data_IF_913953202766
#
_entry.id   IF_913953202766
#
_cell.length_a   1.000
_cell.length_b   1.000
_cell.length_c   1.000
_cell.angle_alpha   90.00
_cell.angle_beta   90.00
_cell.angle_gamma   90.00
#
_symmetry.space_group_name_H-M   'P 1'
#
loop_
_entity.id
_entity.type
_entity.pdbx_description
1 polymer ?
#
# COMPACT_ATOMS: atom_id res chain seq x y z
N UNK A 1 -8.59 -13.92 -0.83
CA UNK A 1 -8.71 -13.95 -1.66
C UNK A 1 -7.54 -15.63 -1.25
N UNK A 2 -7.98 -16.48 -2.16
CA UNK A 2 -7.25 -17.99 -2.47
C UNK A 2 -5.62 -17.67 -1.71
N UNK A 3 -5.08 -18.82 -1.05
CA UNK A 3 -3.75 -18.83 -0.76
C UNK A 3 -3.23 -19.84 -1.64
N UNK A 4 -2.36 -19.90 -2.40
CA UNK A 4 -1.22 -20.36 -2.96
C UNK A 4 -0.67 -21.64 -2.47
N UNK A 5 -0.93 -23.00 -3.00
CA UNK A 5 -0.04 -23.97 -2.71
C UNK A 5 1.44 -23.87 -2.30
N UNK A 6 1.65 -24.28 -1.57
CA UNK A 6 2.84 -24.19 -0.87
C UNK A 6 4.33 -24.55 -1.49
N UNK A 7 5.34 -23.58 -1.39
CA UNK A 7 6.47 -24.16 -2.25
C UNK A 7 7.06 -25.57 -2.66
N UNK A 8 6.87 -25.90 -1.13
CA UNK A 8 7.73 -27.90 -0.92
C UNK A 8 6.89 -28.13 -1.53
N UNK A 9 5.36 -28.29 -1.81
CA UNK A 9 4.29 -29.33 -3.01
C UNK A 9 4.59 -28.89 -4.61
N UNK A 10 4.70 -27.69 -4.98
CA UNK A 10 5.34 -27.34 -5.95
C UNK A 10 6.78 -27.81 -6.46
N UNK A 11 7.51 -27.57 -5.87
CA UNK A 11 8.93 -28.17 -5.78
C UNK A 11 8.98 -29.87 -5.80
N UNK A 12 8.39 -30.36 -4.86
CA UNK A 12 7.95 -32.12 -4.96
C UNK A 12 7.22 -32.35 -6.77
N UNK A 13 6.14 -31.62 -7.17
CA UNK A 13 5.25 -31.84 -8.15
C UNK A 13 6.35 -31.73 -9.22
N UNK A 14 7.65 -30.54 -9.32
CA UNK A 14 7.81 -30.37 -10.59
C UNK A 14 9.30 -31.55 -10.75
N UNK A 15 10.02 -31.79 -9.41
CA UNK A 15 11.19 -32.90 -9.44
C UNK A 15 10.39 -34.58 -9.82
N UNK A 16 9.25 -35.17 -9.24
CA UNK A 16 9.00 -35.45 -9.94
C UNK A 16 8.44 -36.11 -11.36
N UNK A 17 8.20 -34.75 -11.91
CA UNK A 17 8.47 -34.77 -13.25
C UNK A 17 9.15 -34.67 -14.29
N UNK A 18 10.74 -33.84 -13.17
CA UNK A 18 12.09 -33.26 -14.49
C UNK A 18 13.09 -34.14 -14.14
N UNK A 19 12.97 -34.82 -12.46
CA UNK A 19 13.78 -36.05 -11.88
C UNK A 19 13.54 -37.25 -12.19
N UNK A 20 12.65 -37.72 -11.36
CA UNK A 20 11.76 -38.66 -11.39
C UNK A 20 11.17 -39.07 -13.19
N UNK A 21 11.32 -38.42 -13.90
CA UNK A 21 10.47 -38.78 -15.17
C UNK A 21 9.29 -38.98 -15.52
N UNK A 22 8.33 -38.77 -14.44
CA UNK A 22 6.93 -39.10 -14.31
C UNK A 22 6.29 -38.01 -15.53
N UNK A 23 5.09 -38.34 -16.01
CA UNK A 23 4.48 -37.68 -17.00
C UNK A 23 3.60 -36.13 -15.76
N UNK A 24 3.15 -34.98 -16.08
CA UNK A 24 2.33 -34.19 -15.27
C UNK A 24 1.29 -35.09 -14.49
N UNK A 25 0.61 -36.03 -15.45
CA UNK A 25 -0.89 -36.54 -15.24
C UNK A 25 -0.52 -37.34 -13.80
N UNK A 26 0.57 -38.67 -14.30
CA UNK A 26 1.10 -39.36 -13.18
C UNK A 26 1.27 -38.16 -11.89
N UNK A 27 2.07 -37.69 -11.92
CA UNK A 27 2.72 -36.38 -10.80
C UNK A 27 1.11 -35.90 -10.18
N UNK A 28 0.22 -35.55 -11.13
CA UNK A 28 -1.27 -35.19 -10.54
C UNK A 28 -2.00 -35.88 -9.62
N UNK A 29 -1.76 -37.51 -9.89
CA UNK A 29 -2.23 -38.09 -9.24
C UNK A 29 -1.77 -38.83 -8.10
N UNK A 30 -0.53 -38.59 -7.86
CA UNK A 30 0.65 -38.67 -6.79
C UNK A 30 0.45 -37.75 -6.07
N UNK A 31 0.23 -36.74 -5.85
CA UNK A 31 0.23 -35.47 -5.07
C UNK A 31 -1.06 -34.73 -4.92
N UNK A 32 -2.32 -35.68 -5.36
CA UNK A 32 -3.58 -35.49 -5.06
C UNK A 32 -4.18 -34.14 -5.55
N UNK A 33 -3.20 -33.42 -7.02
CA UNK A 33 -3.69 -32.04 -7.58
C UNK A 33 -4.23 -32.42 -8.95
N UNK A 34 -4.85 -31.07 -8.86
CA UNK A 34 -5.18 -30.81 -10.30
C UNK A 34 -4.28 -31.15 -11.52
N UNK A 35 -4.34 -31.99 -12.83
CA UNK A 35 -3.59 -32.34 -13.91
C UNK A 35 -2.83 -30.80 -14.16
N UNK A 36 -3.84 -29.81 -14.92
CA UNK A 36 -3.56 -28.42 -14.87
C UNK A 36 -3.11 -27.76 -14.03
N UNK A 37 -3.36 -28.00 -12.66
CA UNK A 37 -2.38 -27.02 -11.83
C UNK A 37 -0.53 -27.90 -12.00
N UNK A 38 -0.22 -29.30 -11.96
CA UNK A 38 0.93 -29.30 -12.53
C UNK A 38 1.58 -29.53 -13.61
N UNK A 39 0.78 -29.19 -14.78
CA UNK A 39 1.49 -28.51 -15.99
C UNK A 39 1.83 -27.26 -15.87
N UNK A 40 1.05 -26.47 -14.75
CA UNK A 40 1.41 -25.01 -14.78
C UNK A 40 2.32 -24.77 -14.14
N UNK A 41 3.03 -25.68 -13.39
CA UNK A 41 4.10 -25.81 -11.93
C UNK A 41 5.44 -26.04 -13.31
N UNK A 42 5.00 -27.56 -14.08
CA UNK A 42 6.46 -27.81 -15.16
C UNK A 42 6.56 -26.34 -15.91
N UNK A 43 5.60 -26.24 -16.40
CA UNK A 43 5.69 -25.12 -17.38
C UNK A 43 6.57 -23.45 -16.69
N UNK A 44 6.06 -23.28 -15.78
CA UNK A 44 6.32 -21.91 -15.18
C UNK A 44 8.42 -22.44 -14.76
N UNK A 45 8.44 -23.93 -14.15
CA UNK A 45 9.68 -24.31 -13.88
C UNK A 45 10.77 -24.53 -14.98
N UNK A 46 10.06 -24.60 -16.56
CA UNK A 46 11.08 -24.21 -17.85
C UNK A 46 11.20 -23.14 -18.15
N UNK A 47 10.17 -22.31 -17.81
CA UNK A 47 9.84 -20.59 -18.49
C UNK A 47 11.48 -20.09 -17.27
N UNK A 48 11.06 -20.26 -16.10
CA UNK A 48 12.08 -18.98 -15.07
C UNK A 48 13.17 -19.77 -14.31
N UNK A 49 13.14 -21.14 -14.21
CA UNK A 49 13.36 -21.79 -13.15
C UNK A 49 13.07 -22.20 -11.84
N UNK A 50 11.93 -21.74 -11.80
CA UNK A 50 11.84 -22.03 -10.34
C UNK A 50 9.71 -22.31 -10.49
N UNK A 51 9.66 -23.28 -9.93
CA UNK A 51 7.72 -23.79 -9.28
C UNK A 51 7.49 -22.48 -8.13
N UNK A 52 8.21 -21.53 -7.76
CA UNK A 52 7.59 -20.73 -6.83
C UNK A 52 6.25 -19.52 -7.23
N UNK A 53 5.22 -19.60 -6.61
CA UNK A 53 4.23 -18.85 -7.14
C UNK A 53 5.02 -17.25 -7.78
N UNK A 54 4.59 -16.60 -8.24
CA UNK A 54 4.62 -14.90 -8.41
C UNK A 54 4.19 -14.46 -7.38
N UNK A 55 4.85 -12.73 -7.52
CA UNK A 55 3.90 -11.92 -6.04
C UNK A 55 2.13 -12.02 -6.51
N UNK A 56 1.85 -12.98 -5.24
CA UNK A 56 0.17 -12.91 -5.48
C UNK A 56 -0.28 -11.17 -4.40
N UNK A 57 -0.63 -10.68 -4.85
CA UNK A 57 -1.01 -9.16 -4.24
C UNK A 57 -0.18 -8.17 -4.64
N UNK A 58 -0.66 -7.28 -3.78
CA UNK A 58 0.47 -5.76 -4.55
C UNK A 58 -0.31 -4.43 -4.56
N UNK A 59 -0.41 -3.22 -3.88
CA UNK A 59 -0.68 -2.82 -4.06
C UNK A 59 0.17 -1.45 -5.54
N UNK A 60 -0.40 -1.31 -6.81
CA UNK A 60 -0.10 -0.40 -7.29
C UNK A 60 0.85 0.87 -6.51
N UNK A 61 1.96 0.84 -6.73
CA UNK A 61 2.40 2.23 -6.08
C UNK A 61 1.80 3.29 -5.96
N UNK A 62 1.58 3.90 -4.96
CA UNK A 62 0.46 5.23 -4.94
C UNK A 62 1.26 6.21 -5.90
N UNK A 63 0.61 7.04 -6.76
CA UNK A 63 0.67 8.03 -7.69
C UNK A 63 1.48 9.02 -7.25
N UNK A 64 0.91 9.30 -5.82
CA UNK A 64 1.89 10.50 -5.54
C UNK A 64 2.96 9.78 -4.29
N UNK A 65 4.63 9.65 -4.87
CA UNK A 65 5.74 9.48 -4.35
C UNK A 65 6.56 10.53 -4.39
N UNK A 66 7.49 10.04 -3.52
CA UNK A 66 8.85 10.85 -3.98
C UNK A 66 8.62 12.32 -3.75
N UNK A 67 9.49 13.03 -4.75
CA UNK A 67 9.41 14.76 -4.12
C UNK A 67 8.14 15.38 -4.45
N UNK A 68 6.72 14.68 -5.49
CA UNK A 68 5.57 14.90 -5.01
C UNK A 68 4.88 15.04 -4.12
N UNK A 69 5.21 13.53 -3.04
CA UNK A 69 4.61 13.78 -1.75
C UNK A 69 5.39 14.79 -0.78
N UNK A 70 6.45 14.88 -0.75
CA UNK A 70 7.12 16.02 0.21
C UNK A 70 6.76 17.47 -0.25
N UNK A 71 6.35 18.23 -1.56
CA UNK A 71 6.21 19.31 -2.19
C UNK A 71 4.48 19.11 -1.36
N UNK A 72 3.88 17.72 -1.55
CA UNK A 72 2.18 18.40 -1.36
C UNK A 72 2.08 18.31 0.31
N UNK A 73 2.63 17.92 1.48
CA UNK A 73 3.11 17.67 2.85
C UNK A 73 3.49 19.13 2.86
N UNK A 74 4.42 20.00 2.32
CA UNK A 74 4.99 21.34 2.92
C UNK A 74 3.73 22.04 2.23
N UNK A 75 3.29 22.03 0.76
CA UNK A 75 2.03 23.08 0.64
C UNK A 75 0.41 22.83 1.31
N UNK A 76 0.65 21.87 1.66
CA UNK A 76 -0.45 21.71 2.73
C UNK A 76 -0.45 22.09 4.02
N UNK A 77 0.42 22.63 4.35
CA UNK A 77 1.38 23.15 6.03
C UNK A 77 1.48 24.45 5.73
N UNK A 78 1.71 25.33 4.25
CA UNK A 78 1.80 26.69 4.16
C UNK A 78 0.80 27.09 3.89
N UNK A 79 -0.46 26.87 3.32
CA UNK A 79 -1.81 27.23 3.37
C UNK A 79 -2.96 26.37 3.55
N UNK A 80 -4.09 26.86 3.47
CA UNK A 80 -5.69 26.14 3.58
C UNK A 80 -5.88 26.10 2.11
N UNK A 81 -6.02 24.47 2.25
CA UNK A 81 -6.07 24.32 0.86
C UNK A 81 -7.75 23.72 0.17
N UNK A 82 -7.27 23.10 -0.82
CA UNK A 82 -9.10 22.30 -1.39
C UNK A 82 -8.20 20.82 -2.18
N UNK A 83 -8.92 19.97 -2.27
CA UNK A 83 -8.77 18.80 -2.66
C UNK A 83 -8.81 18.89 -4.41
N UNK A 84 -9.45 19.71 -4.50
CA UNK A 84 -9.56 20.10 -5.90
C UNK A 84 -8.54 21.01 -6.63
N UNK A 85 -8.14 22.35 -5.78
CA UNK A 85 -6.76 22.46 -5.93
C UNK A 85 -5.68 21.97 -5.80
N UNK A 86 -5.47 21.18 -5.09
CA UNK A 86 -4.47 20.13 -4.87
C UNK A 86 -3.93 18.92 -6.23
N UNK A 87 -4.81 18.99 -7.19
CA UNK A 87 -5.34 18.22 -8.40
C UNK A 87 -5.04 19.12 -9.16
N UNK A 88 -5.27 20.56 -9.19
CA UNK A 88 -4.81 21.31 -10.02
C UNK A 88 -3.45 21.47 -10.05
N UNK A 89 -3.16 21.89 -9.18
CA UNK A 89 -1.66 22.16 -8.46
C UNK A 89 -0.65 20.80 -8.71
N UNK A 90 -1.18 19.89 -8.86
CA UNK A 90 -0.31 18.16 -8.97
C UNK A 90 -0.35 18.05 -10.55
N UNK A 91 -1.27 18.33 -11.35
CA UNK A 91 -1.47 18.16 -12.91
C UNK A 91 -0.46 19.48 -13.66
N UNK A 92 -0.41 20.73 -12.74
CA UNK A 92 0.80 21.75 -13.50
C UNK A 92 2.40 21.68 -13.33
N UNK A 93 2.29 20.32 -12.29
CA UNK A 93 3.54 19.75 -12.10
C UNK A 93 3.79 18.62 -12.63
N UNK A 94 2.84 18.25 -13.66
CA UNK A 94 2.96 16.72 -14.24
C UNK A 94 2.84 15.85 -13.80
N UNK A 95 2.29 15.75 -13.33
CA UNK A 95 0.91 14.72 -12.10
C UNK A 95 -0.06 14.39 -12.20
N UNK A 96 -0.40 13.92 -13.70
CA UNK A 96 -2.53 13.91 -13.30
C UNK A 96 -2.52 13.11 -12.22
N UNK A 97 -3.39 13.59 -11.61
CA UNK A 97 -3.94 12.55 -9.82
C UNK A 97 -5.45 12.87 -10.02
N UNK A 98 -6.16 11.56 -9.56
CA UNK A 98 -7.78 12.18 -9.34
C UNK A 98 -7.94 12.50 -8.14
N UNK A 99 -9.13 12.93 -7.55
CA UNK A 99 -9.20 13.64 -6.77
C UNK A 99 -9.32 12.81 -5.15
N UNK A 100 -9.73 11.15 -5.62
CA UNK A 100 -9.49 10.12 -4.90
C UNK A 100 -8.53 9.53 -4.43
N UNK A 101 -7.51 9.83 -5.06
CA UNK A 101 -5.84 9.72 -4.60
C UNK A 101 -5.00 10.60 -3.76
N UNK A 102 -5.70 11.96 -4.07
CA UNK A 102 -5.08 13.23 -3.46
C UNK A 102 -5.86 13.15 -2.15
N UNK A 103 -7.42 12.46 -1.79
CA UNK A 103 -7.92 12.69 -0.38
C UNK A 103 -7.29 11.46 0.29
N UNK A 104 -6.86 9.79 -0.20
CA UNK A 104 -6.67 9.13 0.07
C UNK A 104 -5.00 9.62 0.94
N UNK A 105 -4.54 10.39 0.71
CA UNK A 105 -3.00 11.09 0.60
C UNK A 105 -3.26 11.67 2.04
N UNK A 106 -3.61 12.48 1.36
CA UNK A 106 -3.86 13.65 2.63
C UNK A 106 -4.27 13.14 3.85
N UNK A 107 -5.59 12.08 3.88
CA UNK A 107 -6.35 11.35 5.22
C UNK A 107 -4.89 10.59 5.69
N UNK A 108 -4.03 9.68 4.53
CA UNK A 108 -2.66 8.92 5.54
C UNK A 108 -1.75 9.70 6.34
N UNK A 109 -1.27 10.82 5.82
CA UNK A 109 -1.15 11.85 6.26
C UNK A 109 -1.29 12.30 7.31
N UNK A 110 -2.25 12.25 7.75
CA UNK A 110 -3.24 12.99 9.09
C UNK A 110 -3.39 14.69 8.55
N UNK A 111 -3.13 14.96 7.08
CA UNK A 111 -3.50 16.30 7.20
C UNK A 111 -4.80 16.74 7.04
N UNK A 112 -5.38 17.43 8.05
CA UNK A 112 -7.31 17.35 8.60
C UNK A 112 -7.19 19.34 7.98
N UNK A 113 -8.22 19.68 7.51
CA UNK A 113 -7.80 20.79 6.90
C UNK A 113 -8.67 21.60 8.76
N UNK A 114 -7.59 22.42 8.84
CA UNK A 114 -7.77 23.08 9.72
C UNK A 114 -8.54 24.77 9.83
N UNK A 115 -9.79 24.19 10.32
CA UNK A 115 -10.78 25.83 10.04
C UNK A 115 -10.24 27.09 10.25
N UNK A 116 -9.16 27.15 10.96
CA UNK A 116 -8.43 28.91 11.92
C UNK A 116 -7.73 28.35 11.65
N UNK A 117 -6.93 29.77 11.09
CA UNK A 117 -5.32 29.94 10.98
C UNK A 117 -4.77 30.24 12.80
N UNK A 118 -3.57 29.73 12.93
CA UNK A 118 -2.89 29.54 13.90
C UNK A 118 -2.96 30.79 15.11
N UNK A 119 -3.20 30.76 16.20
CA UNK A 119 -2.86 32.28 17.24
C UNK A 119 -2.06 31.72 17.95
N UNK A 120 -1.29 32.42 18.51
CA UNK A 120 -0.15 32.22 19.76
C UNK A 120 -1.45 31.52 21.06
N UNK A 121 -0.61 30.82 21.79
CA UNK A 121 -1.51 30.38 23.04
C UNK A 121 -1.34 31.70 24.15
N UNK A 122 -2.76 32.00 24.02
CA UNK A 122 -3.15 32.57 25.47
C UNK A 122 -2.24 32.63 26.28
N UNK A 123 -1.40 33.39 26.89
CA UNK A 123 -1.05 33.04 27.92
C UNK A 123 -2.03 32.89 29.14
N UNK A 124 -1.79 31.97 30.25
CA UNK A 124 -2.68 32.00 31.33
C UNK A 124 -1.90 32.52 32.30
N UNK A 125 -2.64 33.94 32.17
CA UNK A 125 -2.98 34.98 33.47
C UNK A 125 -3.51 34.03 34.80
N UNK A 126 -3.00 34.02 35.40
CA UNK A 126 -4.11 33.42 36.62
C UNK A 126 -5.31 34.40 37.04
N UNK A 127 -6.06 33.96 37.59
CA UNK A 127 -7.28 34.37 37.38
C UNK A 127 -8.02 33.96 38.89
N UNK A 128 -7.18 34.94 39.94
CA UNK A 128 -7.80 34.64 41.71
C UNK A 128 -7.22 36.03 42.10
N UNK A 129 -7.96 36.56 42.46
CA UNK A 129 -7.78 37.65 43.78
C UNK A 129 -7.39 36.81 45.20
N UNK A 130 -7.07 37.20 45.67
CA UNK A 130 -6.61 36.68 47.22
C UNK A 130 -8.24 36.73 48.36
N UNK A 131 -9.40 36.31 48.54
CA UNK A 131 -10.38 36.64 49.20
C UNK A 131 -9.83 37.10 50.99
N UNK A 132 -9.63 37.70 51.44
CA UNK A 132 -9.67 38.47 52.43
C UNK A 132 -10.75 38.31 53.11
N UNK A 133 -11.14 37.40 54.65
CA UNK A 133 -12.07 37.70 55.40
C UNK A 133 -11.34 38.97 56.40
N UNK A 134 -12.24 39.24 56.89
CA UNK A 134 -11.97 40.46 57.93
C UNK A 134 -13.72 41.25 58.29
N UNK A 135 -13.87 41.03 59.74
CA UNK A 135 -15.36 41.49 60.14
C UNK A 135 -16.01 40.42 60.86
#
# INVERSE_FOLDING_TARGET
MARPFSNDLRERVVGAVTQEGLSCRAAAKRFGIGISTAIDWVRRFHATGSAAPGQMGGHKPRAICGGHREWLVERCRASAFTLRGLVAELAERGLDVDYRSVWAFVRDEGLSYKKRRWSPANGSDPTSPPGGRAG
#
